data_IF_230241782647
#
_entry.id   IF_230241782647
#
_cell.length_a   1.000
_cell.length_b   1.000
_cell.length_c   1.000
_cell.angle_alpha   90.00
_cell.angle_beta   90.00
_cell.angle_gamma   90.00
#
_symmetry.space_group_name_H-M   'P 1'
#
loop_
_entity.id
_entity.type
_entity.pdbx_description
1 polymer ?
#
# COMPACT_ATOMS: atom_id res chain seq x y z
N UNK A 1 8.06 -12.27 -4.66
CA UNK A 1 8.31 -10.86 -4.34
C UNK A 1 8.28 -10.38 -5.55
N UNK A 2 7.43 -9.49 -5.36
CA UNK A 2 7.22 -8.21 -6.57
C UNK A 2 7.76 -6.95 -6.66
N UNK A 3 8.44 -6.34 -7.53
CA UNK A 3 9.22 -4.83 -7.30
C UNK A 3 8.26 -3.45 -7.44
N UNK A 4 7.75 -3.32 -6.18
CA UNK A 4 6.72 -2.08 -6.18
C UNK A 4 7.91 -0.80 -6.41
N UNK A 5 7.58 0.32 -6.22
CA UNK A 5 7.67 2.25 -6.03
C UNK A 5 7.60 2.62 -5.20
N UNK A 6 8.35 3.79 -4.34
CA UNK A 6 7.92 4.56 -3.73
C UNK A 6 6.87 5.45 -4.40
N UNK A 7 7.36 5.75 -5.73
CA UNK A 7 6.88 6.22 -7.05
C UNK A 7 5.03 5.87 -7.09
N UNK A 8 4.93 4.55 -6.75
CA UNK A 8 3.60 3.94 -7.78
C UNK A 8 3.01 3.92 -5.63
N UNK A 9 3.59 4.29 -4.53
CA UNK A 9 3.12 4.51 -3.33
C UNK A 9 2.24 6.11 -3.09
N UNK A 10 2.99 6.80 -3.12
CA UNK A 10 3.40 8.17 -3.11
C UNK A 10 2.69 9.33 -4.33
N UNK A 11 3.04 8.53 -4.88
CA UNK A 11 3.17 9.37 -6.64
C UNK A 11 4.51 10.13 -6.68
N UNK A 12 4.17 10.50 -7.65
CA UNK A 12 5.79 11.30 -8.52
C UNK A 12 5.84 11.77 -9.49
N UNK A 13 5.90 13.13 -10.00
CA UNK A 13 5.59 14.20 -11.13
C UNK A 13 6.26 13.39 -12.32
N UNK A 14 5.43 13.62 -13.50
CA UNK A 14 5.97 13.26 -14.58
C UNK A 14 6.20 11.30 -15.04
N UNK A 15 5.56 10.66 -13.97
CA UNK A 15 6.10 8.98 -14.00
C UNK A 15 4.47 8.94 -13.30
N UNK A 16 3.44 8.89 -14.13
CA UNK A 16 2.12 8.60 -14.02
C UNK A 16 1.65 7.06 -14.28
N UNK A 17 2.64 6.89 -16.04
CA UNK A 17 1.86 5.37 -16.04
C UNK A 17 3.32 4.25 -15.09
N UNK A 18 4.45 5.06 -15.00
CA UNK A 18 5.49 4.07 -14.26
C UNK A 18 4.84 3.99 -13.00
N UNK A 19 4.49 4.76 -12.31
CA UNK A 19 3.26 5.00 -10.86
C UNK A 19 2.42 3.80 -10.98
N UNK A 20 1.45 3.76 -12.08
CA UNK A 20 0.46 3.12 -12.03
C UNK A 20 0.77 1.69 -12.32
N UNK A 21 1.68 1.10 -12.72
CA UNK A 21 2.32 -0.22 -12.99
C UNK A 21 3.00 -0.40 -11.70
N UNK A 22 3.98 0.61 -11.15
CA UNK A 22 4.05 -0.03 -9.55
C UNK A 22 3.46 -0.38 -8.75
N UNK A 23 2.05 0.44 -8.35
CA UNK A 23 1.20 0.60 -7.30
C UNK A 23 0.24 -1.18 -7.93
N UNK A 24 0.28 -1.22 -9.13
CA UNK A 24 -0.33 -2.51 -9.87
C UNK A 24 0.32 -3.41 -9.26
N UNK A 25 1.84 -3.93 -9.27
CA UNK A 25 2.17 -4.94 -8.66
C UNK A 25 2.07 -5.14 -6.89
N UNK A 26 1.55 -4.07 -6.37
CA UNK A 26 0.81 -4.38 -5.03
C UNK A 26 -0.38 -4.84 -4.98
N UNK A 27 -0.85 -4.09 -5.67
CA UNK A 27 -2.10 -4.99 -6.03
C UNK A 27 -2.31 -6.70 -6.28
N UNK A 28 -1.91 -6.89 -7.19
CA UNK A 28 -1.73 -8.43 -7.47
C UNK A 28 -0.98 -8.90 -6.66
N UNK A 29 0.09 -8.52 -5.37
CA UNK A 29 0.66 -9.40 -4.82
C UNK A 29 -0.42 -9.25 -2.98
N UNK A 30 -1.55 -8.38 -3.22
CA UNK A 30 -2.14 -8.63 -1.89
C UNK A 30 -3.53 -9.33 -2.60
N UNK A 31 -3.67 -9.76 -3.46
CA UNK A 31 -4.64 -10.52 -4.75
C UNK A 31 -4.14 -12.08 -4.62
N UNK A 32 -2.94 -12.03 -4.51
CA UNK A 32 -2.08 -13.73 -4.42
C UNK A 32 -1.90 -13.99 -3.49
N UNK A 33 -1.73 -13.19 -2.19
CA UNK A 33 -1.51 -13.35 -1.01
C UNK A 33 -2.32 -14.11 -0.59
N UNK A 34 -4.09 -13.90 -0.75
CA UNK A 34 -5.14 -14.64 -0.48
C UNK A 34 -5.76 -15.36 -1.07
N UNK A 35 -5.02 -15.76 -2.65
CA UNK A 35 -5.36 -16.95 -3.33
C UNK A 35 -4.68 -17.90 -2.96
N UNK A 36 -3.25 -17.82 -2.81
CA UNK A 36 -1.72 -18.60 -2.32
C UNK A 36 -1.83 -18.95 -1.08
N UNK A 37 -3.07 -18.61 0.13
CA UNK A 37 -3.10 -19.02 0.83
C UNK A 37 -3.33 -20.28 1.50
N UNK A 38 -3.89 -20.78 1.16
CA UNK A 38 -4.60 -22.40 1.28
C UNK A 38 -3.54 -23.06 0.67
N UNK A 39 -2.30 -22.78 -0.25
CA UNK A 39 -1.27 -23.38 -0.91
C UNK A 39 0.02 -22.75 -0.62
N UNK A 40 0.35 -22.21 0.97
CA UNK A 40 1.08 -22.31 1.30
C UNK A 40 2.26 -21.25 0.45
N UNK A 41 1.50 -20.25 -0.76
CA UNK A 41 2.63 -19.39 -1.20
C UNK A 41 2.26 -18.01 -0.51
N UNK A 42 3.36 -17.85 -0.26
CA UNK A 42 3.61 -16.23 0.61
C UNK A 42 3.78 -15.40 -0.71
N UNK A 43 3.40 -14.23 -0.79
CA UNK A 43 3.37 -13.01 -2.03
C UNK A 43 3.89 -11.80 -1.21
N UNK A 44 4.62 -10.85 -1.32
CA UNK A 44 4.83 -9.51 -0.56
C UNK A 44 5.79 -8.93 -1.80
N UNK A 45 5.42 -6.94 -1.62
CA UNK A 45 6.05 -6.59 -2.38
C UNK A 45 7.18 -5.70 -1.85
N UNK A 46 7.94 -4.79 -2.42
CA UNK A 46 9.22 -3.99 -2.11
C UNK A 46 8.93 -3.14 -2.72
N UNK A 47 9.55 -1.70 -1.83
CA UNK A 47 9.53 -0.36 -2.51
C UNK A 47 11.23 -0.16 -2.53
N UNK A 48 11.89 -0.41 -3.36
CA UNK A 48 13.38 -0.32 -2.77
C UNK A 48 14.08 0.52 -3.35
N UNK A 49 14.84 1.38 -2.67
CA UNK A 49 15.72 2.55 -2.96
C UNK A 49 17.10 2.09 -3.11
N UNK A 50 17.39 2.56 -4.05
CA UNK A 50 19.45 1.89 -4.96
C UNK A 50 19.45 2.74 -5.66
N UNK A 51 21.11 2.62 -5.65
CA UNK A 51 21.69 3.48 -6.22
C UNK A 51 22.05 2.48 -7.89
N UNK A 52 21.27 3.11 -9.07
CA UNK A 52 21.29 2.55 -9.94
C UNK A 52 21.21 3.39 -11.47
N UNK A 53 21.61 3.63 -12.59
CA UNK A 53 21.77 3.91 -13.98
C UNK A 53 20.37 5.22 -14.07
N UNK A 54 19.70 4.17 -13.30
CA UNK A 54 18.01 5.32 -13.66
C UNK A 54 18.20 6.63 -12.33
N UNK A 55 18.74 6.41 -11.41
CA UNK A 55 18.87 7.18 -10.34
C UNK A 55 19.95 8.30 -10.53
N UNK A 56 20.84 7.72 -10.97
CA UNK A 56 22.12 8.67 -11.41
C UNK A 56 21.77 10.22 -12.08
N UNK A 57 20.78 9.78 -12.86
CA UNK A 57 20.36 11.18 -13.88
C UNK A 57 19.20 12.29 -12.63
N UNK A 58 18.91 11.96 -10.98
CA UNK A 58 18.29 12.41 -10.50
C UNK A 58 19.17 13.02 -8.86
N UNK A 59 20.15 12.09 -8.48
CA UNK A 59 20.49 12.18 -7.24
C UNK A 59 21.93 12.02 -7.44
N UNK A 60 22.82 13.10 -6.17
CA UNK A 60 23.98 13.15 -6.14
C UNK A 60 25.18 11.70 -6.78
N UNK A 61 26.32 12.16 -6.91
CA UNK A 61 26.44 10.77 -7.21
C UNK A 61 27.22 10.30 -6.05
N UNK A 62 27.49 11.61 -4.80
CA UNK A 62 28.25 10.75 -3.49
C UNK A 62 27.00 10.20 -2.41
N UNK A 63 25.71 10.42 -3.07
CA UNK A 63 23.99 9.77 -2.58
C UNK A 63 24.28 8.73 -3.20
N UNK A 64 24.17 8.40 -4.66
CA UNK A 64 24.20 6.76 -5.35
C UNK A 64 25.46 6.18 -4.56
N UNK A 65 26.50 6.44 -4.54
CA UNK A 65 27.61 5.45 -3.96
C UNK A 65 26.97 4.80 -2.57
N UNK A 66 26.42 5.69 -2.05
CA UNK A 66 25.94 5.12 -0.43
C UNK A 66 24.74 4.20 -0.78
N UNK A 67 24.09 4.20 -1.63
CA UNK A 67 22.66 3.49 -1.97
C UNK A 67 23.02 2.04 -2.01
N UNK A 68 23.31 1.20 -1.79
CA UNK A 68 24.26 -0.21 -2.11
C UNK A 68 22.99 -0.85 -2.59
N UNK A 69 22.60 -1.42 -3.67
CA UNK A 69 21.78 -2.70 -3.77
C UNK A 69 22.23 -3.88 -2.85
N UNK A 70 22.99 -4.22 -1.95
CA UNK A 70 23.10 -5.18 -1.13
C UNK A 70 22.56 -4.40 -0.01
N UNK A 71 21.90 -3.53 0.14
CA UNK A 71 21.21 -2.91 1.23
C UNK A 71 19.80 -3.89 1.66
N UNK A 72 19.32 -4.39 0.23
CA UNK A 72 17.78 -4.56 -0.10
C UNK A 72 17.89 -6.48 -0.12
N UNK A 73 19.28 -6.81 0.07
CA UNK A 73 19.07 -8.53 -0.54
C UNK A 73 18.41 -8.99 0.65
N UNK A 74 19.14 -8.08 2.14
CA UNK A 74 18.72 -9.14 3.50
C UNK A 74 17.12 -9.51 3.48
N UNK A 75 16.42 -8.08 3.17
CA UNK A 75 15.12 -8.42 3.24
C UNK A 75 14.09 -9.19 2.43
N UNK A 76 14.68 -8.98 0.86
CA UNK A 76 13.89 -10.26 0.11
C UNK A 76 14.33 -11.40 0.12
N UNK A 77 15.87 -12.19 0.93
CA UNK A 77 16.40 -13.37 1.65
C UNK A 77 15.49 -13.99 2.70
N UNK A 78 15.22 -13.22 3.14
CA UNK A 78 14.06 -13.07 5.02
C UNK A 78 12.60 -13.43 4.55
N UNK A 79 12.04 -12.75 3.85
CA UNK A 79 10.99 -12.86 3.16
C UNK A 79 10.52 -13.88 1.79
N UNK A 80 11.24 -14.38 1.50
CA UNK A 80 11.39 -15.55 0.71
C UNK A 80 12.35 -16.97 1.13
N UNK A 81 12.54 -17.20 2.38
CA UNK A 81 12.97 -17.77 3.39
C UNK A 81 11.88 -18.59 4.18
N UNK A 82 12.60 -20.31 4.19
CA UNK A 82 11.50 -20.70 5.50
C UNK A 82 11.08 -19.97 6.57
N UNK A 83 11.89 -19.03 7.48
CA UNK A 83 11.61 -18.79 8.64
C UNK A 83 10.29 -17.86 8.56
N UNK A 84 10.10 -17.12 7.04
CA UNK A 84 8.78 -16.32 6.99
C UNK A 84 7.57 -17.63 7.05
N UNK A 85 6.50 -17.47 8.04
CA UNK A 85 5.77 -18.37 7.60
C UNK A 85 4.39 -17.63 7.37
N UNK A 86 4.30 -16.44 8.04
CA UNK A 86 3.20 -15.25 7.90
C UNK A 86 2.98 -14.68 7.22
N UNK A 87 4.06 -14.06 7.19
CA UNK A 87 4.30 -12.29 6.25
C UNK A 87 3.85 -12.37 4.72
N UNK A 88 2.68 -12.32 4.09
CA UNK A 88 1.89 -12.49 2.94
C UNK A 88 1.33 -10.82 2.86
N UNK A 89 0.91 -10.67 1.34
CA UNK A 89 0.29 -9.49 1.15
C UNK A 89 0.92 -7.98 1.46
N UNK A 90 1.96 -8.04 2.06
CA UNK A 90 2.65 -6.84 3.09
C UNK A 90 3.19 -6.48 1.89
N UNK A 91 3.90 -4.79 1.86
CA UNK A 91 4.32 -3.87 1.04
C UNK A 91 5.48 -3.55 2.07
N UNK A 92 6.57 -3.34 1.94
CA UNK A 92 8.04 -3.07 2.27
C UNK A 92 9.23 -1.65 1.81
N UNK A 93 8.77 -1.09 2.06
CA UNK A 93 10.20 0.15 1.42
C UNK A 93 11.51 -0.31 2.12
N UNK A 94 12.23 -0.31 1.55
CA UNK A 94 13.91 -0.88 1.69
C UNK A 94 14.95 -0.41 1.18
N UNK A 95 16.03 0.48 1.83
CA UNK A 95 17.01 1.15 1.49
C UNK A 95 18.05 1.67 2.55
N UNK A 96 19.08 1.63 2.55
CA UNK A 96 19.99 2.69 3.18
C UNK A 96 20.32 1.88 4.63
N UNK A 97 19.65 0.58 4.68
CA UNK A 97 19.52 0.08 5.79
C UNK A 97 18.38 0.23 6.67
N UNK A 98 17.53 1.61 5.83
CA UNK A 98 15.92 1.25 6.33
C UNK A 98 15.13 0.32 5.90
N UNK A 99 14.27 0.07 6.69
CA UNK A 99 13.16 -1.04 6.10
C UNK A 99 11.89 -0.68 7.27
N UNK A 100 11.26 -0.24 6.41
CA UNK A 100 9.48 -0.82 7.30
C UNK A 100 8.23 -1.63 6.02
N UNK A 101 7.44 -2.02 7.12
CA UNK A 101 6.01 -1.81 6.61
C UNK A 101 5.42 -1.09 6.12
N UNK A 102 4.23 -1.07 5.23
CA UNK A 102 3.43 0.13 5.08
C UNK A 102 2.01 -0.76 4.90
N UNK A 103 0.96 0.16 5.12
CA UNK A 103 -0.66 0.06 5.35
C UNK A 103 -1.62 0.68 4.88
N UNK A 104 -2.38 0.42 4.34
CA UNK A 104 -3.40 1.46 4.51
C UNK A 104 -3.90 1.92 5.65
N UNK A 105 -4.35 3.06 5.78
CA UNK A 105 -4.98 3.56 6.76
C UNK A 105 -6.45 4.51 5.98
N UNK A 106 -7.79 3.99 6.92
CA UNK A 106 -8.87 4.98 6.57
C UNK A 106 -9.46 5.36 7.38
N UNK A 107 -10.10 6.68 7.34
CA UNK A 107 -10.81 7.69 7.71
C UNK A 107 -11.93 6.77 8.09
N UNK A 108 -12.36 7.14 9.88
CA UNK A 108 -13.52 6.83 10.08
C UNK A 108 -14.66 6.85 9.35
N UNK A 109 -14.75 8.15 8.61
CA UNK A 109 -15.82 8.58 7.44
C UNK A 109 -17.05 8.64 8.11
N UNK A 110 -18.52 8.91 7.22
CA UNK A 110 -19.77 8.82 7.99
C UNK A 110 -20.47 8.05 7.34
N UNK A 111 -21.90 7.80 7.50
CA UNK A 111 -22.91 7.09 7.05
C UNK A 111 -24.21 8.54 7.28
N UNK A 112 -24.26 8.29 5.86
CA UNK A 112 -25.87 8.95 5.62
C UNK A 112 -27.40 8.35 5.56
N UNK A 113 -28.32 8.71 6.28
CA UNK A 113 -29.71 8.57 5.90
C UNK A 113 -29.76 8.18 4.01
N UNK A 114 -30.43 6.95 3.89
CA UNK A 114 -30.80 6.74 2.50
C UNK A 114 -32.08 7.27 2.02
N UNK A 115 -32.87 7.54 3.18
CA UNK A 115 -34.17 7.48 2.43
C UNK A 115 -34.85 8.66 1.62
N UNK A 116 -34.44 9.74 1.83
CA UNK A 116 -33.72 11.01 0.98
C UNK A 116 -33.37 11.39 0.25
N UNK A 117 -32.22 10.23 -0.38
CA UNK A 117 -31.38 10.57 -0.89
C UNK A 117 -30.03 10.93 -0.47
N UNK A 118 -29.23 11.43 -1.21
CA UNK A 118 -27.82 12.17 -0.74
C UNK A 118 -27.46 12.98 -1.70
N UNK A 119 -27.22 14.22 -0.97
CA UNK A 119 -26.21 15.35 -2.03
C UNK A 119 -25.66 15.77 -1.88
N UNK A 120 -24.88 16.57 -2.85
CA UNK A 120 -23.47 17.49 -2.95
C UNK A 120 -23.53 18.17 -1.45
N UNK A 121 -24.49 18.73 -1.11
CA UNK A 121 -24.40 20.03 0.34
C UNK A 121 -24.66 18.95 1.27
N UNK A 122 -24.93 17.61 1.44
CA UNK A 122 -24.81 16.69 2.40
C UNK A 122 -22.86 16.61 2.48
N UNK A 123 -22.83 16.04 1.75
CA UNK A 123 -21.01 15.57 1.42
C UNK A 123 -20.35 16.74 1.86
N UNK A 124 -20.33 18.15 1.26
CA UNK A 124 -19.58 19.53 1.69
C UNK A 124 -20.20 19.47 3.44
N UNK A 125 -20.90 19.17 3.89
CA UNK A 125 -21.41 19.68 5.51
C UNK A 125 -20.87 18.45 6.51
N UNK A 126 -20.42 17.25 5.82
CA UNK A 126 -19.77 16.18 6.45
C UNK A 126 -18.17 16.18 6.10
N UNK A 127 -17.51 17.18 5.29
CA UNK A 127 -16.47 16.78 4.40
C UNK A 127 -15.37 17.14 5.92
N UNK A 128 -15.57 17.53 6.73
CA UNK A 128 -14.15 17.70 7.53
C UNK A 128 -14.33 16.28 8.29
N UNK A 129 -15.49 15.72 8.78
CA UNK A 129 -16.02 14.12 9.34
C UNK A 129 -15.47 13.22 8.40
N UNK A 130 -15.54 13.51 7.22
CA UNK A 130 -15.25 11.71 6.06
C UNK A 130 -13.49 11.83 5.76
N UNK A 131 -12.67 13.36 6.02
CA UNK A 131 -11.18 13.49 5.91
C UNK A 131 -10.86 13.37 7.23
N UNK A 132 -11.39 12.51 8.52
CA UNK A 132 -10.87 13.22 9.64
C UNK A 132 -10.21 10.99 10.18
N UNK A 133 -8.70 11.24 10.11
CA UNK A 133 -7.97 9.85 10.69
C UNK A 133 -8.03 9.43 12.63
N UNK A 134 -8.62 10.81 12.85
CA UNK A 134 -8.34 10.74 14.65
C UNK A 134 -8.66 8.84 15.05
N UNK A 135 -9.58 8.47 14.44
CA UNK A 135 -10.36 7.12 14.63
C UNK A 135 -9.99 6.10 13.40
N UNK A 136 -9.16 6.18 12.59
CA UNK A 136 -8.98 5.65 11.80
C UNK A 136 -9.11 3.96 11.79
N UNK A 137 -9.48 3.11 10.35
CA UNK A 137 -9.43 2.26 10.57
C UNK A 137 -8.14 1.12 9.64
N UNK A 138 -8.13 0.12 9.38
CA UNK A 138 -7.04 -0.84 9.14
C UNK A 138 -7.47 -2.00 8.36
N UNK A 139 -8.76 -1.81 7.80
CA UNK A 139 -9.01 -2.93 6.92
C UNK A 139 -8.30 -3.86 6.38
N UNK A 140 -8.25 -5.40 6.68
CA UNK A 140 -7.61 -6.28 6.38
C UNK A 140 -7.94 -7.09 4.76
N UNK A 141 -8.82 -6.48 4.52
CA UNK A 141 -9.93 -7.18 2.95
C UNK A 141 -10.63 -6.46 2.83
N UNK A 142 -11.17 -6.69 1.30
CA UNK A 142 -12.25 -5.56 0.65
C UNK A 142 -13.76 -6.05 1.23
N UNK A 143 -13.55 -7.10 1.35
CA UNK A 143 -14.80 -7.50 2.69
C UNK A 143 -15.12 -7.02 3.75
N UNK A 144 -13.54 -6.72 4.58
CA UNK A 144 -14.10 -5.90 5.96
C UNK A 144 -14.52 -4.51 5.81
N UNK A 145 -13.89 -4.00 4.37
CA UNK A 145 -14.05 -2.55 4.04
C UNK A 145 -15.20 -2.27 3.94
N UNK A 146 -16.01 -3.51 3.19
CA UNK A 146 -17.75 -3.15 3.11
C UNK A 146 -18.38 -3.26 3.97
N UNK A 147 -18.03 -3.88 4.95
CA UNK A 147 -18.74 -4.12 5.69
C UNK A 147 -19.70 -2.91 6.96
N UNK A 148 -19.01 -1.47 6.75
CA UNK A 148 -19.72 -0.53 7.52
C UNK A 148 -20.78 0.44 6.05
N UNK A 149 -20.30 -0.10 5.06
CA UNK A 149 -21.44 0.48 3.38
C UNK A 149 -22.64 -0.78 4.08
N UNK A 150 -22.38 -1.75 4.19
CA UNK A 150 -23.51 -2.94 4.54
C UNK A 150 -24.08 -3.33 5.21
N UNK A 151 -23.69 -2.16 6.57
CA UNK A 151 -24.31 -2.45 8.04
C UNK A 151 -25.54 -0.96 7.48
N UNK A 152 -25.05 0.06 7.29
CA UNK A 152 -25.72 1.17 6.48
C UNK A 152 -27.02 0.61 5.69
N UNK A 153 -26.93 -0.62 4.64
CA UNK A 153 -28.07 -0.40 4.06
C UNK A 153 -28.93 -1.58 5.25
N UNK A 154 -28.57 -1.97 6.18
CA UNK A 154 -29.34 -2.76 6.76
C UNK A 154 -30.57 -1.69 7.72
N UNK A 155 -29.96 -0.66 7.74
CA UNK A 155 -30.82 0.58 8.61
C UNK A 155 -31.69 0.84 7.52
N UNK A 156 -31.83 1.25 6.52
CA UNK A 156 -32.61 1.91 5.74
C UNK A 156 -34.10 0.69 5.35
#
# INVERSE_FOLDING_TARGET
ILTSSAAGIYGNFGQANYSMAKLGLHGLAQTLALEGRTKNILVNSIAPVAGSRMTESIMPPDLIKKLKPEYISPLVLWLSSEANQDNTGGIYEVGAGYMAKLRWERSRGVTLPLADGITVDDVARQWKQITDFNDASHPASAQEAMMDMFANLSQA
#
